data_IF_539532314328
#
_entry.id   IF_539532314328
#
_cell.length_a   1.000
_cell.length_b   1.000
_cell.length_c   1.000
_cell.angle_alpha   90.00
_cell.angle_beta   90.00
_cell.angle_gamma   90.00
#
_symmetry.space_group_name_H-M   'P 1'
#
loop_
_entity.id
_entity.type
_entity.pdbx_description
1 polymer ?
#
# COMPACT_ATOMS: atom_id res chain seq x y z
N UNK A 1 -2.18 -51.11 -9.29
CA UNK A 1 -3.30 -49.68 -8.24
C UNK A 1 -2.18 -49.22 -7.96
N UNK A 2 -1.77 -47.84 -7.93
CA UNK A 2 -2.36 -46.49 -8.97
C UNK A 2 -1.51 -45.65 -9.48
N UNK A 3 -0.83 -45.00 -10.13
CA UNK A 3 -0.19 -43.57 -10.56
C UNK A 3 -1.32 -42.38 -10.05
N UNK A 4 -0.52 -41.55 -9.32
CA UNK A 4 -0.30 -40.32 -9.60
C UNK A 4 0.21 -39.75 -8.66
N UNK A 5 1.18 -38.66 -8.78
CA UNK A 5 1.23 -37.68 -9.66
C UNK A 5 1.53 -36.16 -8.84
N UNK A 6 2.39 -35.54 -10.11
CA UNK A 6 2.81 -34.30 -9.48
C UNK A 6 3.41 -33.72 -8.17
N UNK A 7 4.88 -33.21 -8.30
CA UNK A 7 5.45 -32.32 -7.87
C UNK A 7 4.27 -31.24 -7.32
N UNK A 8 4.32 -30.54 -5.78
CA UNK A 8 4.05 -29.46 -5.64
C UNK A 8 5.17 -28.94 -5.12
N UNK A 9 5.76 -28.14 -6.20
CA UNK A 9 6.77 -26.84 -6.06
C UNK A 9 5.44 -25.74 -6.28
N UNK A 10 5.05 -25.48 -5.20
CA UNK A 10 3.72 -24.31 -5.21
C UNK A 10 4.96 -23.22 -5.50
N UNK A 11 4.92 -22.58 -6.80
CA UNK A 11 6.01 -21.45 -7.05
C UNK A 11 6.74 -20.43 -6.42
N UNK A 12 6.93 -19.71 -6.71
CA UNK A 12 7.00 -18.28 -6.15
C UNK A 12 5.80 -17.51 -7.27
N UNK A 13 4.62 -17.21 -6.21
CA UNK A 13 3.98 -16.86 -7.14
C UNK A 13 4.67 -15.15 -6.54
N UNK A 14 5.48 -14.42 -7.33
CA UNK A 14 5.47 -12.85 -7.28
C UNK A 14 4.20 -12.04 -7.90
N UNK A 15 3.70 -11.89 -7.11
CA UNK A 15 2.36 -11.33 -7.08
C UNK A 15 2.73 -9.63 -7.25
N UNK A 16 2.59 -8.77 -8.16
CA UNK A 16 3.32 -8.03 -8.47
C UNK A 16 1.84 -7.11 -8.60
N UNK A 17 1.26 -6.52 -7.17
CA UNK A 17 0.15 -5.72 -7.07
C UNK A 17 -0.04 -4.82 -7.74
N UNK A 18 -0.41 -4.55 -8.83
CA UNK A 18 -0.46 -3.18 -9.31
C UNK A 18 -2.03 -3.00 -9.55
N UNK A 19 -2.43 -2.13 -8.48
CA UNK A 19 -3.28 -1.18 -8.30
C UNK A 19 -4.89 -1.87 -8.39
N UNK A 20 -4.70 -2.79 -7.38
CA UNK A 20 -5.97 -3.55 -6.76
C UNK A 20 -6.32 -3.91 -5.70
N UNK A 21 -6.93 -3.84 -4.71
CA UNK A 21 -7.28 -4.68 -3.69
C UNK A 21 -7.79 -5.90 -3.99
N UNK A 22 -6.99 -6.97 -3.93
CA UNK A 22 -6.59 -8.27 -4.40
C UNK A 22 -6.37 -9.31 -3.23
N UNK A 23 -7.43 -9.94 -2.56
CA UNK A 23 -7.47 -10.95 -2.12
C UNK A 23 -6.85 -12.27 -2.45
N UNK A 24 -6.11 -12.93 -1.59
CA UNK A 24 -5.62 -14.32 -2.50
C UNK A 24 -5.78 -15.05 -1.21
N UNK A 25 -6.77 -16.09 -1.14
CA UNK A 25 -6.67 -17.12 -0.67
C UNK A 25 -5.70 -18.16 -1.08
N UNK A 26 -5.35 -19.29 -0.49
CA UNK A 26 -4.42 -20.46 -0.55
C UNK A 26 -5.14 -20.95 0.92
N UNK A 27 -5.21 -22.70 0.19
CA UNK A 27 -5.01 -23.77 1.21
C UNK A 27 -3.72 -24.17 1.50
N UNK A 28 -3.51 -23.80 2.94
CA UNK A 28 -2.40 -24.11 3.14
C UNK A 28 -1.95 -25.52 3.34
N UNK A 29 -0.29 -25.79 3.04
CA UNK A 29 -0.07 -27.06 3.06
C UNK A 29 0.25 -27.90 4.54
N UNK A 30 -0.35 -26.92 5.97
CA UNK A 30 -0.84 -27.57 6.89
C UNK A 30 -2.00 -28.15 7.23
N UNK A 31 -2.06 -29.17 7.13
CA UNK A 31 -3.28 -29.95 7.87
C UNK A 31 -4.42 -29.55 8.72
N UNK A 32 -5.28 -28.94 9.08
CA UNK A 32 -6.04 -27.86 9.77
C UNK A 32 -5.78 -26.69 10.11
N UNK A 33 -4.91 -25.37 9.09
CA UNK A 33 -4.95 -24.34 9.14
C UNK A 33 -5.12 -23.65 8.10
N UNK A 34 -5.88 -22.51 7.78
CA UNK A 34 -6.23 -22.16 6.66
C UNK A 34 -5.39 -20.40 6.66
N UNK A 35 -4.45 -20.72 5.80
CA UNK A 35 -3.93 -18.91 5.70
C UNK A 35 -4.23 -18.03 4.57
N UNK A 36 -5.00 -16.87 4.59
CA UNK A 36 -5.37 -16.04 3.55
C UNK A 36 -4.83 -14.81 3.63
N UNK A 37 -4.86 -14.39 2.44
CA UNK A 37 -3.39 -13.20 2.30
C UNK A 37 -4.29 -12.03 1.59
N UNK A 38 -4.26 -10.90 2.18
CA UNK A 38 -5.28 -9.47 1.70
C UNK A 38 -4.58 -8.82 1.73
N UNK A 39 -4.04 -8.20 0.32
CA UNK A 39 -3.75 -7.01 0.03
C UNK A 39 -4.67 -6.12 -0.15
N UNK A 40 -4.82 -5.16 1.14
CA UNK A 40 -5.74 -4.00 1.01
C UNK A 40 -5.47 -3.10 -0.06
N UNK A 41 -4.50 -2.34 -0.12
CA UNK A 41 -3.78 -1.55 -1.30
C UNK A 41 -2.56 -2.06 -1.40
N UNK A 42 -2.07 -0.95 -2.08
CA UNK A 42 -0.59 -1.14 -2.18
C UNK A 42 0.49 -0.97 -1.37
N UNK A 43 0.27 -0.09 -0.22
CA UNK A 43 0.35 0.09 1.35
C UNK A 43 0.63 -0.98 2.50
N UNK A 44 -0.44 -1.67 2.25
CA UNK A 44 -1.22 -2.31 3.03
C UNK A 44 -1.51 -3.16 2.85
N UNK A 45 -1.32 -4.46 3.40
CA UNK A 45 -1.53 -5.73 3.56
C UNK A 45 -2.17 -6.69 5.03
N UNK A 46 -2.48 -7.63 4.80
CA UNK A 46 -2.68 -8.07 5.97
C UNK A 46 -3.00 -9.76 5.78
N UNK A 47 -2.13 -10.47 6.74
CA UNK A 47 -2.01 -11.96 6.76
C UNK A 47 -2.84 -12.66 7.49
N UNK A 48 -3.66 -13.45 7.50
CA UNK A 48 -4.78 -13.97 8.96
C UNK A 48 -4.45 -15.88 8.28
N UNK A 49 -4.00 -16.31 9.66
CA UNK A 49 -3.80 -17.68 9.70
C UNK A 49 -4.71 -18.32 11.23
N UNK A 50 -5.59 -19.19 10.89
CA UNK A 50 -6.28 -19.82 11.51
C UNK A 50 -5.75 -21.55 11.69
N UNK A 51 -6.10 -21.64 12.91
CA UNK A 51 -5.82 -23.38 12.92
C UNK A 51 -6.67 -23.82 13.33
N UNK A 52 -7.47 -25.22 13.65
CA UNK A 52 -8.35 -26.02 13.81
C UNK A 52 -8.21 -25.92 15.57
N UNK A 53 -7.18 -25.63 16.08
CA UNK A 53 -7.00 -26.12 17.77
C UNK A 53 -6.29 -24.86 18.57
N UNK A 54 -5.22 -24.44 18.21
CA UNK A 54 -4.82 -23.06 18.38
C UNK A 54 -4.20 -22.33 17.07
N UNK A 55 -4.28 -20.99 17.98
CA UNK A 55 -4.01 -19.93 16.74
C UNK A 55 -2.23 -19.94 15.86
N UNK A 56 -2.07 -20.09 15.16
CA UNK A 56 -0.66 -20.47 14.19
C UNK A 56 -0.08 -18.78 14.28
N UNK A 57 1.04 -19.00 15.18
CA UNK A 57 1.89 -17.37 14.80
C UNK A 57 2.42 -16.94 13.90
N UNK A 58 2.32 -15.83 13.36
CA UNK A 58 3.07 -15.15 12.24
C UNK A 58 3.87 -13.78 12.71
N UNK A 59 4.97 -14.07 11.63
CA UNK A 59 5.92 -13.13 11.75
C UNK A 59 6.58 -12.49 10.51
N UNK A 60 7.22 -11.80 10.38
CA UNK A 60 8.03 -11.24 9.41
C UNK A 60 9.72 -11.70 9.81
N UNK A 61 10.34 -12.72 8.84
CA UNK A 61 11.71 -12.86 9.56
C UNK A 61 13.04 -11.63 9.35
N UNK A 62 12.43 -10.81 8.52
CA UNK A 62 13.67 -9.53 8.18
C UNK A 62 12.52 -8.41 8.68
N UNK A 63 13.54 -8.08 9.53
CA UNK A 63 13.52 -6.63 10.13
C UNK A 63 12.16 -5.29 8.96
N UNK A 64 11.44 -4.91 8.72
CA UNK A 64 10.78 -3.94 7.87
C UNK A 64 11.53 -2.78 8.65
N UNK A 65 12.33 -2.18 7.43
CA UNK A 65 12.77 -0.93 7.54
C UNK A 65 11.58 -0.03 7.25
N UNK A 66 12.10 0.95 7.85
CA UNK A 66 10.76 2.52 7.53
C UNK A 66 10.50 2.57 6.08
N UNK A 67 9.68 3.08 5.53
CA UNK A 67 8.47 3.72 6.36
C UNK A 67 7.34 2.36 6.90
N UNK A 68 7.75 0.33 6.36
CA UNK A 68 7.03 -0.27 6.55
C UNK A 68 6.80 -0.46 8.17
N UNK A 69 5.89 -1.09 8.59
CA UNK A 69 5.58 -1.23 10.33
C UNK A 69 4.36 -2.53 10.66
N UNK A 70 4.35 -3.76 11.13
CA UNK A 70 3.58 -4.46 11.36
C UNK A 70 3.17 -4.65 12.60
N UNK A 71 1.83 -4.82 12.54
CA UNK A 71 1.26 -5.47 14.02
C UNK A 71 0.17 -6.80 13.82
N UNK A 72 0.69 -7.36 14.94
CA UNK A 72 0.05 -8.85 14.90
C UNK A 72 -0.97 -8.84 15.97
N UNK A 73 -2.69 -9.35 15.37
CA UNK A 73 -3.47 -9.58 16.44
C UNK A 73 -3.69 -11.03 16.48
N UNK A 74 -4.32 -11.53 17.73
CA UNK A 74 -5.04 -12.76 17.69
C UNK A 74 -5.81 -12.89 18.40
N UNK A 75 -6.99 -13.23 17.85
CA UNK A 75 -8.57 -13.77 18.02
C UNK A 75 -9.04 -15.28 18.41
N UNK A 76 -8.87 -15.55 19.22
CA UNK A 76 -9.21 -17.30 19.36
C UNK A 76 -8.42 -17.81 18.50
N UNK A 77 -8.84 -18.99 17.68
CA UNK A 77 -7.78 -20.00 16.77
C UNK A 77 -7.52 -19.03 15.46
N UNK A 78 -7.09 -17.14 15.56
CA UNK A 78 -6.77 -16.91 14.43
C UNK A 78 -5.86 -15.35 14.70
N UNK A 79 -4.36 -15.73 13.63
CA UNK A 79 -3.73 -14.46 13.97
C UNK A 79 -3.40 -13.74 13.30
N UNK A 80 -3.89 -12.60 12.83
CA UNK A 80 -3.71 -11.40 11.92
C UNK A 80 -2.28 -10.33 11.85
N UNK A 81 -1.85 -10.52 10.70
CA UNK A 81 -0.53 -9.98 10.82
C UNK A 81 -0.93 -8.86 9.84
N UNK A 82 -1.42 -7.51 10.27
CA UNK A 82 -1.35 -6.11 9.25
C UNK A 82 0.34 -5.62 9.13
N UNK A 83 0.28 -5.38 7.84
CA UNK A 83 1.60 -4.58 7.73
C UNK A 83 1.20 -3.17 6.80
N UNK A 84 1.82 -2.27 7.48
CA UNK A 84 1.12 -0.84 6.34
C UNK A 84 3.18 -0.23 6.59
N UNK A 85 2.81 0.56 5.60
CA UNK A 85 3.86 1.77 5.23
C UNK A 85 3.11 2.97 5.60
N UNK A 86 3.78 3.75 6.88
CA UNK A 86 3.12 4.79 6.98
C UNK A 86 3.20 5.82 5.87
N UNK A 87 2.62 7.24 5.72
CA UNK A 87 2.91 8.10 4.55
C UNK A 87 3.51 9.11 5.29
N UNK A 88 4.74 8.64 5.80
CA UNK A 88 5.68 9.75 5.96
C UNK A 88 6.75 9.32 4.66
N UNK A 89 6.33 9.89 3.26
CA UNK A 89 6.76 9.36 2.12
C UNK A 89 8.09 9.84 1.83
N UNK A 90 8.82 9.16 2.67
CA UNK A 90 10.72 9.53 2.36
C UNK A 90 11.14 8.85 1.03
N UNK A 91 12.15 8.99 0.78
CA UNK A 91 13.25 8.46 -0.58
C UNK A 91 12.51 7.63 -1.29
N UNK A 92 11.55 6.86 -0.99
CA UNK A 92 11.35 5.28 -1.03
C UNK A 92 10.03 5.11 -2.18
N UNK A 93 9.67 6.77 -2.15
CA UNK A 93 8.55 6.30 -3.55
C UNK A 93 8.98 5.64 -4.94
N UNK A 94 7.63 4.60 -5.22
CA UNK A 94 8.14 3.98 -6.28
C UNK A 94 9.26 3.04 -6.12
N UNK A 95 9.64 2.75 -4.44
CA UNK A 95 10.67 1.50 -4.50
C UNK A 95 9.73 0.25 -4.42
N UNK A 96 10.21 -0.94 -4.47
CA UNK A 96 9.53 -2.19 -4.45
C UNK A 96 10.59 -2.86 -3.48
N UNK A 97 9.48 -3.05 -2.48
CA UNK A 97 10.43 -4.29 -1.18
C UNK A 97 9.59 -5.31 -1.14
N UNK A 98 10.30 -6.39 -0.98
CA UNK A 98 10.18 -7.73 -0.68
C UNK A 98 9.92 -7.48 1.33
N UNK A 99 8.44 -8.19 1.63
CA UNK A 99 8.09 -8.61 2.76
C UNK A 99 8.10 -10.25 2.58
N UNK A 100 8.26 -10.75 3.35
CA UNK A 100 8.06 -12.28 3.99
C UNK A 100 7.23 -12.29 5.26
N UNK A 101 6.48 -13.38 5.14
CA UNK A 101 5.91 -13.42 6.31
C UNK A 101 5.80 -15.31 6.56
N UNK A 102 6.08 -15.71 7.67
CA UNK A 102 6.47 -16.46 8.03
C UNK A 102 4.84 -17.21 9.19
N UNK A 103 4.43 -18.15 8.60
CA UNK A 103 3.26 -18.39 9.61
C UNK A 103 3.98 -20.21 10.38
N UNK A 104 3.83 -20.46 11.33
CA UNK A 104 4.17 -21.32 12.35
C UNK A 104 2.99 -22.10 13.30
N UNK A 105 3.37 -23.52 13.70
CA UNK A 105 2.01 -23.77 13.93
C UNK A 105 2.79 -25.49 14.73
N UNK A 106 2.40 -25.60 16.26
CA UNK A 106 2.69 -26.24 16.71
C UNK A 106 2.25 -27.94 16.03
N UNK A 107 3.69 -28.51 16.06
CA UNK A 107 3.74 -29.91 15.14
C UNK A 107 3.92 -29.47 13.68
N UNK A 108 3.77 -28.63 13.03
CA UNK A 108 3.72 -28.45 11.66
C UNK A 108 4.83 -27.77 10.98
N UNK A 109 5.42 -27.89 10.03
CA UNK A 109 6.54 -26.86 8.81
C UNK A 109 6.20 -25.55 9.10
N UNK A 110 7.01 -25.02 8.93
CA UNK A 110 7.00 -23.75 8.79
C UNK A 110 6.77 -23.31 7.35
N UNK A 111 5.50 -22.36 6.96
CA UNK A 111 4.77 -22.08 5.97
C UNK A 111 5.42 -20.20 5.88
N UNK A 112 6.30 -19.71 4.71
CA UNK A 112 6.71 -18.89 4.08
C UNK A 112 6.04 -18.86 2.97
N UNK A 113 5.93 -17.12 2.63
CA UNK A 113 5.64 -16.46 1.51
C UNK A 113 5.91 -14.98 1.40
N UNK A 114 6.64 -14.67 0.55
CA UNK A 114 7.20 -13.01 0.08
C UNK A 114 6.47 -12.47 -0.96
N UNK A 115 6.30 -11.13 -0.76
CA UNK A 115 5.04 -10.25 -1.52
C UNK A 115 6.07 -9.33 -1.86
N UNK A 116 5.76 -8.65 -2.93
CA UNK A 116 6.28 -7.29 -3.25
C UNK A 116 5.40 -6.19 -3.09
N UNK A 117 5.79 -5.26 -2.05
CA UNK A 117 5.09 -4.33 -1.90
C UNK A 117 5.98 -2.80 -2.36
N UNK A 118 4.86 -2.31 -3.09
CA UNK A 118 5.26 -0.42 -3.44
C UNK A 118 4.44 0.28 -2.82
N UNK A 119 5.40 1.63 -2.98
CA UNK A 119 5.04 3.00 -2.23
C UNK A 119 4.72 3.67 -3.36
N UNK A 120 3.09 3.56 -4.07
CA UNK A 120 2.72 4.21 -5.35
C UNK A 120 2.53 5.73 -5.01
N UNK A 121 3.43 6.75 -6.39
CA UNK A 121 3.88 8.30 -5.96
C UNK A 121 1.89 8.61 -6.16
N UNK A 122 1.61 9.70 -5.11
CA UNK A 122 0.46 10.75 -5.19
C UNK A 122 -0.86 9.82 -4.90
N UNK A 123 -0.50 8.48 -4.24
CA UNK A 123 -1.60 7.51 -3.67
C UNK A 123 -1.32 7.49 -2.24
N UNK A 124 -2.40 7.27 -1.62
CA UNK A 124 -2.62 6.63 -0.21
C UNK A 124 -3.48 5.69 -0.12
N UNK A 125 -3.45 4.98 0.95
CA UNK A 125 -4.78 4.25 1.68
C UNK A 125 -5.35 4.53 2.93
N UNK A 126 -6.49 4.58 2.52
CA UNK A 126 -7.87 5.10 3.37
C UNK A 126 -7.22 4.45 4.96
N UNK A 127 -7.28 4.79 5.63
CA UNK A 127 -7.31 4.75 7.22
C UNK A 127 -8.50 4.11 7.99
N UNK A 128 -8.88 3.40 9.26
CA UNK A 128 -10.21 3.59 9.28
C UNK A 128 -10.84 5.10 10.21
N UNK A 129 -11.84 5.05 10.30
CA UNK A 129 -12.12 6.84 10.08
C UNK A 129 -12.24 7.37 9.36
N UNK A 130 -11.19 7.66 8.25
CA UNK A 130 -11.23 8.82 7.33
C UNK A 130 -11.75 8.99 6.26
N UNK A 131 -12.01 10.29 6.40
CA UNK A 131 -12.87 10.54 4.70
C UNK A 131 -12.10 11.67 4.13
N UNK A 132 -12.73 11.97 2.66
CA UNK A 132 -11.95 12.56 1.65
C UNK A 132 -11.78 14.06 2.49
N UNK A 133 -12.29 14.57 3.45
CA UNK A 133 -12.03 15.74 4.22
C UNK A 133 -10.93 15.66 5.14
N UNK A 134 -10.44 14.47 5.82
CA UNK A 134 -9.99 14.59 7.03
C UNK A 134 -8.32 14.83 6.12
N UNK A 135 -8.26 13.42 4.97
CA UNK A 135 -7.16 13.28 4.09
C UNK A 135 -6.96 14.54 3.54
N UNK A 136 -7.94 15.37 2.96
CA UNK A 136 -7.38 16.34 2.13
C UNK A 136 -7.14 17.43 3.12
N UNK A 137 -7.56 17.49 4.06
CA UNK A 137 -6.90 18.37 5.27
C UNK A 137 -5.10 18.38 5.59
N UNK A 138 -5.26 16.94 5.64
CA UNK A 138 -3.73 16.51 6.37
C UNK A 138 -2.55 17.44 4.94
N UNK A 139 -2.80 17.03 3.84
CA UNK A 139 -2.07 17.49 2.78
C UNK A 139 -2.63 18.85 2.18
N UNK A 140 -3.63 20.13 3.09
CA UNK A 140 -3.94 20.98 2.75
C UNK A 140 -4.58 21.37 1.31
N UNK A 141 -5.30 20.01 1.18
CA UNK A 141 -6.33 20.35 0.23
C UNK A 141 -7.79 20.38 0.10
N UNK A 142 -9.05 20.20 -0.53
CA UNK A 142 -10.01 20.07 0.03
C UNK A 142 -11.08 18.85 -0.51
N UNK A 143 -11.63 18.35 0.09
CA UNK A 143 -12.25 16.97 -0.30
C UNK A 143 -12.94 17.02 -1.46
N UNK A 144 -13.02 18.23 -2.27
CA UNK A 144 -13.08 18.18 -4.03
C UNK A 144 -12.33 17.84 -4.62
N UNK A 145 -11.03 18.48 -3.90
CA UNK A 145 -10.06 18.39 -5.22
C UNK A 145 -9.50 16.76 -5.08
N UNK A 146 -9.44 16.00 -3.90
CA UNK A 146 -9.30 14.70 -3.80
C UNK A 146 -10.80 13.93 -4.66
N UNK A 147 -11.59 14.27 -4.40
CA UNK A 147 -12.58 13.42 -4.96
C UNK A 147 -12.93 13.87 -6.64
N UNK A 148 -12.14 14.90 -7.82
CA UNK A 148 -12.08 15.15 -8.61
C UNK A 148 -10.80 14.20 -8.93
N UNK A 149 -9.73 14.15 -7.93
CA UNK A 149 -8.57 12.83 -9.04
C UNK A 149 -9.16 11.68 -8.98
N UNK A 150 -10.50 11.54 -8.42
CA UNK A 150 -10.62 9.94 -7.97
C UNK A 150 -12.17 9.45 -8.56
N UNK A 151 -11.83 9.34 -10.33
CA UNK A 151 -13.20 9.18 -10.91
C UNK A 151 -13.99 8.03 -10.74
N UNK A 152 -13.41 7.32 -9.58
CA UNK A 152 -14.23 5.46 -9.70
C UNK A 152 -15.20 5.66 -8.06
N UNK A 153 -14.78 6.73 -7.73
CA UNK A 153 -15.32 7.06 -6.36
C UNK A 153 -17.08 7.49 -6.90
N UNK A 154 -18.50 7.09 -6.74
CA UNK A 154 -19.19 7.52 -7.44
C UNK A 154 -19.49 8.59 -6.80
N UNK A 155 -19.65 8.35 -5.28
CA UNK A 155 -20.17 9.83 -4.20
C UNK A 155 -19.19 9.93 -3.32
N UNK A 156 -18.73 11.39 -2.70
CA UNK A 156 -17.76 11.26 -2.58
C UNK A 156 -17.84 10.64 -0.35
N UNK A 157 -18.93 10.05 -0.43
CA UNK A 157 -18.57 9.33 0.92
C UNK A 157 -17.98 7.85 0.55
N UNK A 158 -18.50 7.66 -0.76
CA UNK A 158 -17.92 6.33 -0.54
C UNK A 158 -16.25 5.36 -0.49
N UNK A 159 -15.71 6.34 -0.06
CA UNK A 159 -14.67 6.00 0.81
C UNK A 159 -14.42 4.88 1.83
N UNK A 160 -13.48 3.86 1.46
CA UNK A 160 -13.35 2.59 2.46
C UNK A 160 -11.81 2.54 2.71
N UNK A 161 -11.92 2.00 4.37
CA UNK A 161 -10.86 1.86 4.90
C UNK A 161 -10.31 0.63 4.34
N UNK A 162 -8.73 0.83 3.60
CA UNK A 162 -7.78 0.20 2.87
C UNK A 162 -8.15 0.34 1.00
N UNK A 163 -9.09 1.28 0.85
CA UNK A 163 -9.46 1.77 -0.33
C UNK A 163 -7.80 2.65 -0.94
N UNK A 164 -7.45 2.55 -1.72
CA UNK A 164 -6.63 3.58 -2.57
C UNK A 164 -7.48 4.77 -3.10
N UNK A 165 -6.80 5.66 -3.06
CA UNK A 165 -7.28 7.25 -2.86
C UNK A 165 -6.07 7.94 -3.51
N UNK A 166 -6.12 8.59 -4.47
CA UNK A 166 -5.25 9.05 -5.35
C UNK A 166 -5.27 10.59 -5.02
N UNK A 167 -4.12 11.81 -4.54
CA UNK A 167 -4.09 12.99 -3.46
C UNK A 167 -4.32 13.84 -5.00
N UNK A 168 -3.68 13.04 -6.00
CA UNK A 168 -3.50 14.58 -7.63
C UNK A 168 -2.86 13.41 -8.73
N UNK A 169 -3.27 13.74 -9.77
CA UNK A 169 -2.25 13.02 -10.65
C UNK A 169 -0.53 13.54 -10.79
N UNK A 170 -0.39 12.02 -11.13
CA UNK A 170 1.26 12.08 -10.90
C UNK A 170 1.70 12.16 -12.26
N UNK A 171 2.76 13.44 -12.39
CA UNK A 171 3.65 13.76 -13.27
C UNK A 171 4.87 13.69 -13.73
N UNK A 172 5.34 13.00 -14.80
CA UNK A 172 6.74 12.64 -14.76
C UNK A 172 7.73 14.16 -15.60
N UNK A 173 8.60 14.89 -14.42
CA UNK A 173 9.35 16.02 -15.12
C UNK A 173 10.26 16.16 -16.10
N UNK A 174 9.85 16.91 -16.95
CA UNK A 174 10.91 16.91 -17.97
C UNK A 174 12.19 17.54 -18.04
N UNK A 175 13.00 17.23 -18.99
CA UNK A 175 14.18 17.70 -18.44
C UNK A 175 14.15 18.82 -18.78
N UNK A 176 14.87 19.84 -17.81
CA UNK A 176 15.34 21.39 -17.61
C UNK A 176 14.05 21.83 -16.87
N UNK A 177 12.80 21.02 -16.36
CA UNK A 177 11.63 21.97 -15.06
C UNK A 177 12.33 21.93 -14.19
N UNK A 178 11.80 22.55 -13.76
CA UNK A 178 11.18 22.76 -11.87
C UNK A 178 10.13 22.89 -11.20
N UNK A 179 10.27 22.91 -9.58
CA UNK A 179 8.96 23.34 -9.12
C UNK A 179 8.11 24.50 -9.79
N UNK A 180 8.65 25.64 -9.90
CA UNK A 180 7.91 26.44 -10.46
C UNK A 180 7.11 26.83 -11.86
N UNK A 181 7.36 25.80 -12.87
CA UNK A 181 7.36 25.57 -13.72
C UNK A 181 5.90 24.76 -14.20
N UNK A 182 6.54 23.71 -12.55
CA UNK A 182 5.60 22.74 -12.52
C UNK A 182 4.22 23.83 -11.84
N UNK A 183 4.42 24.51 -11.05
CA UNK A 183 3.38 25.15 -10.37
C UNK A 183 2.68 26.07 -11.18
N UNK A 184 3.19 26.96 -12.29
CA UNK A 184 2.74 27.45 -13.15
C UNK A 184 1.66 27.10 -14.57
N UNK A 185 2.44 25.72 -14.50
CA UNK A 185 1.78 24.87 -15.47
C UNK A 185 0.05 24.16 -14.72
N UNK A 186 0.37 23.92 -13.98
CA UNK A 186 -0.75 23.25 -12.95
C UNK A 186 -1.62 24.31 -12.32
N UNK A 187 -1.41 25.26 -12.16
CA UNK A 187 -1.97 26.16 -11.47
C UNK A 187 -2.16 25.80 -10.13
N UNK A 188 -1.14 25.79 -9.19
CA UNK A 188 -1.22 24.80 -8.15
C UNK A 188 0.47 25.87 -7.87
N UNK A 189 0.76 25.81 -6.19
CA UNK A 189 1.29 26.68 -5.34
C UNK A 189 2.59 25.82 -5.33
N UNK A 190 3.82 25.74 -5.33
CA UNK A 190 5.05 24.73 -4.93
C UNK A 190 4.76 24.58 -3.46
N UNK A 191 4.40 24.98 -2.56
CA UNK A 191 4.29 24.40 -1.01
C UNK A 191 3.09 23.84 -1.15
N UNK A 192 2.13 23.49 -2.32
CA UNK A 192 1.08 22.52 -2.33
C UNK A 192 1.75 21.19 -3.07
N UNK A 193 2.46 21.76 -4.06
CA UNK A 193 2.58 20.42 -4.90
C UNK A 193 3.93 19.44 -3.94
N UNK A 194 4.67 20.38 -3.01
CA UNK A 194 5.58 19.66 -2.23
C UNK A 194 5.02 18.76 -0.65
N UNK A 195 4.03 19.79 -0.16
CA UNK A 195 2.46 18.41 0.68
C UNK A 195 1.97 17.63 0.07
N UNK A 196 2.08 17.90 -1.31
CA UNK A 196 1.58 16.26 -1.73
C UNK A 196 2.61 15.76 -2.44
N UNK A 197 3.52 15.70 -2.68
CA UNK A 197 5.00 15.17 -3.62
C UNK A 197 5.80 14.88 -2.01
N UNK A 198 5.82 14.28 -1.20
CA UNK A 198 6.75 14.06 0.60
C UNK A 198 7.79 13.16 -0.33
N UNK A 199 7.95 12.64 -1.78
CA UNK A 199 8.90 12.29 -1.92
C UNK A 199 10.38 13.28 -2.30
N UNK A 200 9.62 14.50 -2.62
CA UNK A 200 10.47 15.72 -2.80
C UNK A 200 11.58 16.36 -1.61
N UNK A 201 12.45 16.45 -1.33
CA UNK A 201 13.23 17.42 -0.62
C UNK A 201 12.59 18.79 -0.68
N UNK A 202 12.40 19.30 0.30
CA UNK A 202 12.27 20.65 0.41
C UNK A 202 12.87 21.58 -0.35
N UNK A 203 13.81 21.27 -1.17
CA UNK A 203 14.63 21.86 -2.46
C UNK A 203 13.72 22.19 -3.49
N UNK A 204 13.87 23.13 -4.08
CA UNK A 204 12.98 23.23 -5.98
C UNK A 204 13.78 22.77 -6.74
N UNK A 205 14.20 21.80 -6.39
CA UNK A 205 15.16 20.78 -7.29
C UNK A 205 14.15 19.84 -7.76
N UNK A 206 13.96 19.61 -8.66
CA UNK A 206 13.47 17.75 -9.43
C UNK A 206 14.16 17.38 -11.11
N UNK A 207 14.86 16.02 -10.79
CA UNK A 207 14.62 15.67 -11.85
C UNK A 207 14.27 15.51 -13.04
N UNK A 208 15.02 15.03 -14.52
CA UNK A 208 14.15 15.03 -15.22
C UNK A 208 13.74 13.28 -15.13
N UNK A 209 12.44 12.92 -15.30
CA UNK A 209 11.79 11.43 -15.26
C UNK A 209 11.55 10.85 -13.24
N UNK A 210 11.46 12.08 -12.64
CA UNK A 210 11.07 12.04 -11.40
C UNK A 210 9.82 12.37 -11.50
N UNK A 211 9.09 11.68 -10.65
CA UNK A 211 7.27 11.65 -10.39
C UNK A 211 7.18 12.75 -9.12
N UNK A 212 6.28 13.39 -9.91
CA UNK A 212 5.82 14.80 -8.98
C UNK A 212 4.45 14.27 -8.86
N UNK A 213 3.39 15.15 -7.83
CA UNK A 213 1.99 14.81 -7.58
C UNK A 213 1.66 16.18 -7.63
N UNK A 214 0.90 16.98 -8.60
CA UNK A 214 0.11 18.23 -8.64
C UNK A 214 -1.14 18.03 -8.17
N UNK A 215 -0.84 19.30 -7.94
CA UNK A 215 -2.59 19.10 -7.21
C UNK A 215 -3.07 21.33 -7.14
N UNK A 216 -3.77 21.50 -8.23
CA UNK A 216 -4.20 22.46 -8.61
C UNK A 216 -4.47 23.54 -7.27
N UNK A 217 -4.34 25.05 -7.17
CA UNK A 217 -4.79 25.87 -6.00
C UNK A 217 -5.92 26.26 -5.90
N UNK A 218 -6.53 26.45 -7.04
CA UNK A 218 -8.29 27.28 -7.28
C UNK A 218 -9.11 26.25 -6.58
N UNK A 219 -9.17 25.82 -5.72
CA UNK A 219 -10.15 24.74 -4.96
C UNK A 219 -9.48 24.44 -3.48
N UNK A 220 -8.96 25.13 -3.29
CA UNK A 220 -8.36 24.65 -1.82
C UNK A 220 -8.88 25.95 -0.65
N UNK A 221 -10.44 26.51 -0.70
CA UNK A 221 -10.65 27.40 -0.16
C UNK A 221 -11.53 26.92 1.07
#
# INVERSE_FOLDING_TARGET
MQMRGLLAVIAAAVVVLEGVSASLQFESPMEGAVVQFAAKCATQMEVKACGDSAAPSLTTPTALAAPFSSQSDTDGLCTVLSISASPAFDEKVGSETEVCVVATAAGEEDVQRCFSLSIPACRLCVEEGESLSTIAADFGLSWLQVWAANPKLKTPNDVQPGQEVALGPAYVVKEGENLYDLASRFRADVDTILRVSPNLSSSSQVEAGQRVCVASSYCSG
#
